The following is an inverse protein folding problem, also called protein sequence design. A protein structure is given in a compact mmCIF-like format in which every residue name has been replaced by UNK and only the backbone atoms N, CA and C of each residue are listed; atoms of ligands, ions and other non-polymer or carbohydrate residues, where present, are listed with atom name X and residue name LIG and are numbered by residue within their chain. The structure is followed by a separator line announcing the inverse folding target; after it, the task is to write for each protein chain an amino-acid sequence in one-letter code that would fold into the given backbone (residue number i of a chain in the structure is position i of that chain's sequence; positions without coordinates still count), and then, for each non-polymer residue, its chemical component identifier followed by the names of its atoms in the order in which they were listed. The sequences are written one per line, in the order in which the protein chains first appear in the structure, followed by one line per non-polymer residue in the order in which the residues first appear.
data_IF_033317443294
#
_entry.id   IF_033317443294
#
_cell.length_a   1.000
_cell.length_b   1.000
_cell.length_c   1.000
_cell.angle_alpha   90.00
_cell.angle_beta   90.00
_cell.angle_gamma   90.00
#
_symmetry.space_group_name_H-M   'P 1'
#
loop_
_entity.id
_entity.type
_entity.pdbx_description
1 polymer ?
#
# COMPACT_ATOMS: atom_id res chain seq x y z
N UNK A 1 15.58 13.43 -13.89
CA UNK A 1 15.74 13.22 -12.04
C UNK A 1 15.73 11.91 -11.60
N UNK A 2 15.92 11.56 -10.73
CA UNK A 2 16.10 10.72 -9.37
C UNK A 2 14.07 10.87 -9.33
N UNK A 3 14.09 9.83 -8.65
CA UNK A 3 12.45 9.36 -8.15
C UNK A 3 12.75 10.30 -6.10
N UNK A 4 11.78 11.48 -6.13
CA UNK A 4 12.19 11.95 -4.41
C UNK A 4 11.81 11.08 -3.60
N UNK A 5 12.59 11.32 -2.33
CA UNK A 5 12.67 10.81 -1.14
C UNK A 5 10.99 10.52 -0.71
N UNK A 6 10.65 9.49 -0.14
CA UNK A 6 9.10 9.49 0.55
C UNK A 6 8.85 9.96 1.61
N UNK A 7 10.10 10.65 2.21
CA UNK A 7 9.55 11.95 3.26
C UNK A 7 8.61 13.01 2.76
N UNK A 8 8.85 13.34 1.32
CA UNK A 8 8.40 14.33 0.73
C UNK A 8 6.99 14.85 0.77
N UNK A 9 6.18 13.68 1.17
CA UNK A 9 4.93 13.33 0.48
C UNK A 9 4.49 12.68 1.79
N UNK A 10 4.94 12.62 2.82
CA UNK A 10 4.25 11.50 3.96
C UNK A 10 3.35 12.31 4.83
N UNK A 11 2.83 13.38 5.13
CA UNK A 11 2.03 14.32 5.06
C UNK A 11 1.02 14.66 4.46
N UNK A 12 -0.26 14.39 4.85
CA UNK A 12 -1.29 14.82 3.99
C UNK A 12 -1.30 16.48 3.72
N UNK A 13 -1.49 16.64 2.23
CA UNK A 13 -1.54 17.74 1.97
C UNK A 13 -3.59 17.52 1.12
N UNK A 14 -3.65 18.32 0.62
CA UNK A 14 -4.69 18.41 -0.76
C UNK A 14 -4.90 17.57 -1.32
N UNK A 15 -6.51 16.78 -1.17
CA UNK A 15 -6.46 15.54 -2.31
C UNK A 15 -6.73 15.97 -4.03
N UNK A 16 -5.91 15.47 -4.56
CA UNK A 16 -5.87 15.71 -6.24
C UNK A 16 -6.35 13.56 -6.38
N UNK A 17 -7.81 13.62 -6.49
CA UNK A 17 -7.81 12.19 -6.57
C UNK A 17 -8.84 12.46 -8.13
N UNK A 18 -9.60 13.48 -8.77
CA UNK A 18 -10.19 13.08 -9.94
C UNK A 18 -9.59 13.60 -11.38
N UNK A 19 -9.26 12.22 -11.47
CA UNK A 19 -8.51 12.16 -12.75
C UNK A 19 -8.53 12.59 -14.02
N UNK A 20 -10.16 13.52 -14.37
CA UNK A 20 -10.98 14.36 -15.21
C UNK A 20 -10.03 15.62 -15.63
N UNK A 21 -9.46 16.26 -14.17
CA UNK A 21 -8.85 17.35 -14.19
C UNK A 21 -7.00 17.54 -14.62
N UNK A 22 -6.78 15.61 -14.25
CA UNK A 22 -5.30 15.81 -13.82
C UNK A 22 -5.06 15.18 -15.13
N UNK A 23 -4.60 15.58 -16.36
CA UNK A 23 -3.89 15.10 -17.49
C UNK A 23 -2.27 14.51 -17.28
N UNK A 24 -2.56 13.47 -17.68
CA UNK A 24 -1.38 12.75 -17.84
C UNK A 24 -0.85 12.21 -16.06
N UNK A 25 -2.20 11.85 -15.57
CA UNK A 25 -2.13 11.02 -14.34
C UNK A 25 -1.76 9.52 -14.36
N UNK A 26 -0.32 9.52 -13.64
CA UNK A 26 0.02 8.33 -14.01
C UNK A 26 -0.99 6.94 -13.39
N UNK A 27 -0.92 5.60 -14.07
CA UNK A 27 -1.61 4.37 -13.65
C UNK A 27 -0.77 4.12 -12.12
N UNK A 28 -1.95 3.40 -12.08
CA UNK A 28 -1.20 2.57 -10.31
C UNK A 28 -0.97 1.81 -10.93
N UNK A 29 0.65 1.57 -10.51
CA UNK A 29 1.74 0.52 -10.75
C UNK A 29 1.61 -1.10 -10.08
N UNK A 30 0.52 -1.05 -9.20
CA UNK A 30 0.42 -2.52 -8.67
C UNK A 30 -0.87 -2.72 -9.56
N UNK A 31 -0.09 -3.99 -9.70
CA UNK A 31 -0.97 -5.19 -10.64
C UNK A 31 -2.10 -5.62 -10.45
N UNK A 32 -2.18 -6.26 -9.16
CA UNK A 32 -2.76 -7.17 -8.50
C UNK A 32 -3.01 -6.80 -6.92
N UNK A 33 -4.23 -6.51 -6.19
CA UNK A 33 -4.36 -6.29 -5.37
C UNK A 33 -5.02 -7.63 -4.29
N UNK A 34 -5.19 -8.52 -5.02
CA UNK A 34 -5.62 -9.75 -4.09
C UNK A 34 -4.46 -11.07 -4.63
N UNK A 35 -4.08 -12.02 -3.96
CA UNK A 35 -2.81 -13.01 -4.16
C UNK A 35 -3.24 -14.39 -3.44
N UNK A 36 -2.82 -15.70 -3.80
CA UNK A 36 -3.04 -16.83 -3.60
C UNK A 36 -4.30 -17.17 -3.70
N UNK A 37 -5.04 -17.42 -2.57
CA UNK A 37 -6.07 -18.08 -3.05
C UNK A 37 -7.27 -16.96 -3.21
N UNK A 38 -7.74 -16.64 -4.33
CA UNK A 38 -9.39 -15.85 -4.13
C UNK A 38 -10.25 -15.96 -3.88
N UNK A 39 -10.68 -17.47 -4.46
CA UNK A 39 -12.05 -18.05 -4.36
C UNK A 39 -12.55 -18.44 -2.94
N UNK A 40 -13.67 -17.79 -3.21
CA UNK A 40 -14.27 -17.48 -1.35
C UNK A 40 -14.82 -19.14 -0.92
N UNK A 41 -14.74 -19.78 -1.92
CA UNK A 41 -15.27 -21.58 -1.27
C UNK A 41 -13.87 -22.04 -0.50
N UNK A 42 -13.04 -22.15 -0.96
CA UNK A 42 -11.28 -22.53 -0.74
C UNK A 42 -10.94 -21.33 0.38
N UNK A 43 -11.32 -19.81 0.49
CA UNK A 43 -11.23 -19.32 1.39
C UNK A 43 -11.30 -19.96 3.00
N UNK A 44 -12.77 -20.73 2.67
CA UNK A 44 -13.63 -20.88 4.17
C UNK A 44 -12.27 -21.72 5.26
N UNK A 45 -11.74 -22.64 4.92
CA UNK A 45 -10.45 -23.25 5.57
C UNK A 45 -9.64 -22.64 6.44
N UNK A 46 -9.43 -21.48 6.10
CA UNK A 46 -8.40 -20.55 7.19
C UNK A 46 -9.19 -20.06 8.14
N UNK A 47 -8.50 -20.42 9.15
CA UNK A 47 -9.02 -20.37 10.28
C UNK A 47 -8.89 -18.85 11.51
N UNK A 48 -7.42 -18.32 10.42
CA UNK A 48 -6.77 -17.12 11.02
C UNK A 48 -6.58 -16.14 10.03
N UNK A 49 -6.75 -14.96 10.82
CA UNK A 49 -6.41 -13.57 9.96
C UNK A 49 -5.61 -12.64 10.69
N UNK A 50 -4.45 -12.31 10.19
CA UNK A 50 -3.33 -11.66 10.06
C UNK A 50 -3.65 -10.28 9.33
N UNK A 51 -3.86 -9.21 10.60
CA UNK A 51 -4.06 -7.82 9.47
C UNK A 51 -2.79 -6.80 9.92
N UNK A 52 -1.94 -6.00 9.06
CA UNK A 52 -0.86 -4.59 8.87
C UNK A 52 -2.24 -3.60 9.27
N UNK A 53 -2.03 -2.94 10.45
CA UNK A 53 -2.83 -2.16 10.72
C UNK A 53 -1.97 -1.09 10.64
N UNK A 54 -2.25 0.46 10.12
CA UNK A 54 -1.34 1.67 10.04
C UNK A 54 -1.35 2.31 11.65
N UNK A 55 -0.74 2.28 12.33
CA UNK A 55 -1.28 3.29 13.64
C UNK A 55 -0.95 4.96 13.87
N UNK A 56 -0.90 5.23 12.64
CA UNK A 56 -0.38 7.07 12.26
C UNK A 56 -1.11 7.25 10.77
N UNK A 57 -1.85 8.53 10.52
CA UNK A 57 -2.43 9.16 9.53
C UNK A 57 -0.80 9.76 8.96
N UNK A 58 -1.38 9.54 7.20
CA UNK A 58 -0.22 9.88 6.57
C UNK A 58 -0.39 9.73 5.18
N UNK A 59 0.52 9.20 4.37
CA UNK A 59 0.76 8.72 3.16
C UNK A 59 1.68 7.82 2.52
N UNK A 60 1.06 6.89 1.47
CA UNK A 60 2.27 5.63 1.59
C UNK A 60 2.23 5.75 -0.19
N UNK A 61 2.96 5.97 -0.77
CA UNK A 61 3.33 5.52 -2.32
C UNK A 61 3.17 4.48 -2.58
N UNK A 62 2.58 4.68 -4.25
CA UNK A 62 2.32 3.03 -4.60
C UNK A 62 3.05 2.23 -4.72
N UNK A 63 4.68 2.44 -5.15
CA UNK A 63 5.39 2.37 -4.74
C UNK A 63 6.37 1.30 -3.40
N UNK A 64 5.86 2.08 -2.91
CA UNK A 64 5.92 1.05 -1.04
C UNK A 64 4.89 0.13 -1.00
N UNK A 65 3.59 0.25 -1.41
CA UNK A 65 2.57 -0.56 -1.16
C UNK A 65 2.81 -2.01 -1.95
N UNK A 66 3.73 -1.82 -3.62
CA UNK A 66 3.76 -2.74 -4.56
C UNK A 66 5.21 -3.57 -3.49
N UNK A 67 5.82 -2.95 -3.00
CA UNK A 67 7.27 -3.28 -2.47
C UNK A 67 7.12 -4.24 -1.43
N UNK A 68 5.91 -3.75 -0.61
CA UNK A 68 5.74 -4.11 0.76
C UNK A 68 4.78 -5.50 0.23
N UNK A 69 3.80 -5.21 -0.60
CA UNK A 69 3.31 -6.65 -1.31
C UNK A 69 3.59 -7.52 -1.42
N UNK A 70 5.04 -7.03 -2.91
CA UNK A 70 5.85 -8.52 -3.27
C UNK A 70 6.68 -8.96 -2.19
N UNK A 71 7.17 -8.32 -0.88
CA UNK A 71 7.27 -8.78 0.02
C UNK A 71 6.88 -10.06 0.91
N UNK A 72 5.76 -9.91 0.84
CA UNK A 72 4.92 -10.37 1.88
C UNK A 72 4.49 -12.02 1.07
N UNK A 73 4.12 -11.74 -0.29
CA UNK A 73 3.61 -12.71 -1.32
C UNK A 73 5.15 -13.91 -1.21
N UNK A 74 6.49 -13.08 -1.59
CA UNK A 74 7.60 -13.60 -1.96
C UNK A 74 7.98 -14.51 -0.83
N UNK A 75 7.48 -14.73 0.30
CA UNK A 75 7.72 -15.36 1.90
C UNK A 75 7.00 -16.16 1.62
N UNK A 76 5.84 -15.65 1.69
CA UNK A 76 4.49 -17.09 1.88
C UNK A 76 4.82 -17.65 0.50
N UNK A 77 4.74 -17.65 -0.80
CA UNK A 77 4.83 -18.35 -2.14
C UNK A 77 5.70 -19.27 -1.68
N UNK A 78 7.35 -18.91 -1.10
CA UNK A 78 8.14 -19.94 -0.80
C UNK A 78 7.94 -20.75 0.78
N UNK A 79 7.27 -20.73 1.23
CA UNK A 79 7.27 -21.43 2.40
C UNK A 79 5.75 -22.00 2.78
N UNK A 80 4.74 -21.07 2.58
CA UNK A 80 3.74 -21.72 2.46
C UNK A 80 2.70 -22.51 1.78
N UNK A 81 3.24 -21.78 0.11
CA UNK A 81 2.91 -22.04 -0.85
C UNK A 81 1.19 -21.52 -1.28
N UNK A 82 1.07 -20.67 -2.47
CA UNK A 82 0.23 -20.27 -2.90
C UNK A 82 -1.47 -20.25 -2.51
N UNK A 83 -1.75 -21.83 -2.97
CA UNK A 83 -3.36 -22.36 -2.45
C UNK A 83 -3.51 -21.58 -0.90
N UNK A 84 -2.00 -21.82 -0.09
CA UNK A 84 -2.15 -22.10 1.22
C UNK A 84 -2.55 -20.63 2.11
N UNK A 85 -2.91 -19.70 1.48
CA UNK A 85 -2.87 -18.38 2.00
C UNK A 85 -3.71 -17.48 1.09
N UNK A 86 -4.54 -15.91 1.51
CA UNK A 86 -5.38 -15.05 0.81
C UNK A 86 -4.43 -13.79 1.11
N UNK A 87 -4.15 -13.08 0.33
CA UNK A 87 -3.35 -12.00 0.87
C UNK A 87 -3.78 -10.73 0.13
N UNK A 88 -4.59 -9.80 0.52
CA UNK A 88 -4.80 -8.71 -0.08
C UNK A 88 -4.54 -7.26 0.05
N UNK A 89 -4.35 -5.95 -0.48
CA UNK A 89 -3.91 -5.10 -0.17
C UNK A 89 -5.15 -4.27 -0.14
N UNK A 90 -5.66 -3.79 1.21
CA UNK A 90 -7.24 -3.01 1.53
C UNK A 90 -7.43 -1.82 0.67
N UNK A 91 -6.02 -0.88 0.70
CA UNK A 91 -5.41 0.44 -0.07
C UNK A 91 -5.50 1.08 -0.96
N UNK A 92 -5.77 1.71 -1.85
CA UNK A 92 -6.10 1.72 -3.11
C UNK A 92 -5.16 3.73 -3.15
N UNK A 93 -4.08 3.64 -3.75
CA UNK A 93 -3.82 4.83 -4.32
C UNK A 93 -4.12 6.07 -5.11
N UNK A 94 -5.23 6.49 -4.51
CA UNK A 94 -6.00 7.60 -5.73
C UNK A 94 -5.61 9.12 -5.64
N UNK A 95 -4.42 9.04 -4.66
CA UNK A 95 -4.16 10.30 -4.84
C UNK A 95 -3.10 10.57 -5.74
N UNK A 96 -2.88 11.16 -6.57
CA UNK A 96 -1.95 11.96 -7.24
C UNK A 96 -0.86 13.10 -6.50
N UNK A 97 0.29 11.98 -6.85
CA UNK A 97 1.20 13.33 -6.47
C UNK A 97 1.46 14.30 -7.31
N UNK A 98 1.63 15.52 -7.54
CA UNK A 98 2.65 16.58 -8.24
C UNK A 98 4.27 17.16 -8.01
N UNK A 99 5.05 16.84 -8.86
CA UNK A 99 6.66 17.48 -8.74
C UNK A 99 6.62 18.99 -9.86
N UNK A 100 6.84 19.72 -8.92
CA UNK A 100 7.88 20.92 -9.95
C UNK A 100 9.27 20.22 -10.19
N UNK A 101 9.58 19.36 -11.71
CA UNK A 101 10.87 19.24 -11.62
C UNK A 101 12.06 20.08 -12.05
N UNK A 102 13.07 20.38 -11.37
CA UNK A 102 13.96 21.27 -12.07
C UNK A 102 14.85 19.97 -13.21
N UNK A 103 15.31 21.29 -13.86
CA UNK A 103 15.96 20.44 -15.16
C UNK A 103 17.31 20.51 -14.37
N UNK A 104 18.19 19.83 -13.97
CA UNK A 104 19.90 19.95 -13.65
C UNK A 104 21.25 19.50 -14.66
N UNK A 105 21.04 19.99 -15.97
CA UNK A 105 21.96 19.71 -16.52
C UNK A 105 22.79 21.47 -16.89
N UNK A 106 23.70 21.34 -17.56
CA UNK A 106 24.40 22.57 -17.71
C UNK A 106 23.25 23.63 -18.97
N UNK A 107 23.33 24.89 -18.15
CA UNK A 107 22.41 25.59 -19.25
C UNK A 107 21.22 25.30 -19.35
N UNK A 108 20.47 24.29 -18.07
CA UNK A 108 18.85 24.15 -17.40
C UNK A 108 18.13 25.52 -17.30
N UNK A 109 19.43 26.64 -16.53
CA UNK A 109 18.36 27.54 -15.67
C UNK A 109 18.00 28.73 -17.20
N UNK A 110 18.55 28.67 -18.63
CA UNK A 110 17.49 29.52 -19.57
C UNK A 110 16.58 28.66 -20.30
N UNK A 111 15.94 27.42 -19.91
CA UNK A 111 14.88 27.10 -20.14
C UNK A 111 14.13 26.60 -19.13
N UNK A 112 14.61 26.95 -17.78
CA UNK A 112 13.85 26.35 -16.59
C UNK A 112 13.27 28.12 -16.09
N UNK A 113 11.74 28.11 -15.77
CA UNK A 113 11.28 29.09 -15.59
C UNK A 113 11.25 29.45 -13.70
N UNK A 114 12.34 28.69 -12.98
CA UNK A 114 12.32 28.95 -11.65
C UNK A 114 11.36 28.20 -10.94
N UNK A 115 10.70 29.36 -9.98
CA UNK A 115 9.67 29.21 -9.43
C UNK A 115 8.45 29.64 -10.32
N UNK A 116 8.31 30.09 -11.24
CA UNK A 116 7.20 30.36 -11.85
C UNK A 116 6.21 29.36 -12.48
N UNK A 117 5.60 29.23 -12.50
CA UNK A 117 4.34 27.59 -12.91
C UNK A 117 4.37 26.74 -11.95
N UNK A 118 5.06 27.38 -10.47
CA UNK A 118 5.71 25.70 -9.72
C UNK A 118 4.68 24.63 -9.22
N UNK A 119 3.44 24.51 -9.98
CA UNK A 119 2.08 23.75 -9.43
C UNK A 119 2.82 22.06 -9.51
N UNK A 120 3.44 22.35 -11.00
CA UNK A 120 4.75 20.77 -11.28
C UNK A 120 3.15 19.59 -12.08
N UNK A 121 4.22 18.78 -12.46
CA UNK A 121 3.07 17.61 -13.17
C UNK A 121 3.00 16.70 -12.29
N UNK A 122 2.11 15.78 -12.97
CA UNK A 122 1.87 14.45 -11.94
C UNK A 122 2.83 13.66 -12.54
N UNK A 123 3.24 13.17 -10.91
CA UNK A 123 4.97 12.24 -10.94
C UNK A 123 4.19 10.62 -10.29
N UNK A 124 3.17 10.64 -9.50
CA UNK A 124 3.28 8.92 -8.73
C UNK A 124 1.71 9.27 -8.35
N UNK A 125 1.74 8.21 -7.60
CA UNK A 125 -0.06 7.67 -7.21
C UNK A 125 0.35 7.50 -5.82
N UNK A 126 -0.44 7.53 -4.20
CA UNK A 126 -0.25 7.22 -2.97
C UNK A 126 -1.96 7.02 -2.55
N UNK A 127 -1.62 6.25 -1.63
CA UNK A 127 -2.74 5.75 -0.89
C UNK A 127 -2.90 6.77 0.25
N UNK A 128 -4.07 7.42 0.67
CA UNK A 128 -3.96 8.39 1.87
C UNK A 128 -4.76 7.40 3.04
N UNK A 129 -3.37 7.41 4.41
CA UNK A 129 -4.36 6.71 5.04
C UNK A 129 -4.94 7.99 6.37
N UNK A 130 -6.51 8.56 6.10
CA UNK A 130 -6.88 9.40 7.31
C UNK A 130 -7.35 9.03 8.30
N UNK A 131 -7.04 7.66 8.87
CA UNK A 131 -7.46 7.37 10.10
C UNK A 131 -6.82 6.30 10.70
N UNK A 132 -5.76 6.41 12.08
CA UNK A 132 -5.13 5.64 12.48
C UNK A 132 -5.90 4.43 12.68
N UNK A 133 -5.50 2.78 12.79
CA UNK A 133 -6.38 1.96 12.81
C UNK A 133 -6.72 1.39 11.39
N UNK A 134 -6.25 2.19 10.31
CA UNK A 134 -6.75 1.24 8.94
C UNK A 134 -5.98 0.51 8.43
N UNK A 135 -6.52 -0.59 8.07
CA UNK A 135 -6.26 -2.25 7.57
C UNK A 135 -5.65 -1.91 6.30
N UNK A 136 -4.48 -2.03 6.07
CA UNK A 136 -3.26 -1.43 4.98
C UNK A 136 -3.51 -3.26 4.14
N UNK A 137 -3.09 -4.01 5.09
CA UNK A 137 -3.01 -5.59 4.23
C UNK A 137 -3.83 -6.47 5.23
N UNK A 138 -4.51 -7.23 4.76
CA UNK A 138 -5.34 -8.35 5.06
C UNK A 138 -4.63 -9.89 4.42
N UNK A 139 -4.74 -10.44 5.44
CA UNK A 139 -4.03 -11.98 4.99
C UNK A 139 -4.85 -12.85 6.07
N UNK A 140 -5.26 -13.99 5.02
CA UNK A 140 -5.92 -15.31 5.70
C UNK A 140 -4.85 -16.63 5.69
N UNK A 141 -5.05 -17.03 7.14
CA UNK A 141 -4.64 -18.23 6.99
C UNK A 141 -4.87 -19.30 7.56
N UNK A 142 -4.14 -20.59 7.46
CA UNK A 142 -4.49 -21.98 8.28
C UNK A 142 -3.48 -21.58 9.56
N UNK A 143 -4.26 -21.63 10.85
CA UNK A 143 -3.50 -21.90 11.97
C UNK A 143 -1.79 -22.52 12.45
N UNK A 144 -1.70 -23.49 11.36
CA UNK A 144 -0.02 -23.99 11.50
C UNK A 144 0.40 -23.17 10.68
N UNK A 145 0.26 -22.12 9.99
CA UNK A 145 1.16 -21.50 9.43
C UNK A 145 1.39 -20.36 10.06
N UNK A 146 0.92 -19.66 11.18
CA UNK A 146 0.30 -18.64 11.73
C UNK A 146 2.14 -17.69 12.10
N UNK A 147 2.91 -18.53 12.42
CA UNK A 147 4.35 -17.98 12.25
C UNK A 147 4.88 -17.41 11.45
N UNK A 148 4.21 -18.12 9.78
CA UNK A 148 4.89 -17.27 8.66
C UNK A 148 4.23 -15.98 8.50
N UNK A 149 2.72 -16.46 8.85
CA UNK A 149 1.89 -14.83 8.47
C UNK A 149 2.13 -13.74 9.22
N UNK A 150 2.89 -13.45 10.48
CA UNK A 150 3.73 -13.00 11.33
C UNK A 150 4.87 -12.07 10.85
N UNK A 151 5.30 -12.99 10.13
CA UNK A 151 7.10 -12.88 9.22
C UNK A 151 7.02 -12.00 8.16
N UNK A 152 5.74 -12.44 7.72
CA UNK A 152 5.25 -11.80 6.04
C UNK A 152 4.98 -10.48 6.01
N UNK A 153 4.39 -10.28 7.34
CA UNK A 153 3.63 -9.15 7.86
C UNK A 153 4.28 -8.23 8.17
N UNK A 154 5.31 -8.68 9.01
CA UNK A 154 6.90 -7.76 9.22
C UNK A 154 7.84 -7.58 8.44
N UNK A 155 7.87 -8.10 7.51
CA UNK A 155 8.66 -8.13 6.00
C UNK A 155 7.97 -6.92 5.27
N UNK A 156 6.62 -7.30 5.52
CA UNK A 156 5.94 -5.79 4.65
C UNK A 156 6.56 -4.65 5.54
N UNK A 157 5.51 -4.53 6.73
CA UNK A 157 5.60 -3.07 7.39
C UNK A 157 7.04 -2.61 6.98
N UNK A 158 8.49 -3.32 7.28
CA UNK A 158 9.37 -2.54 6.69
C UNK A 158 9.92 -1.40 5.63
N UNK A 159 8.73 -1.98 4.30
CA UNK A 159 8.50 -1.09 3.14
C UNK A 159 7.80 0.09 3.42
N UNK A 160 6.97 0.02 4.20
CA UNK A 160 5.90 1.06 4.32
C UNK A 160 6.66 2.44 5.38
N UNK A 161 6.21 3.75 4.93
CA UNK A 161 6.45 4.88 5.47
C UNK A 161 6.19 5.09 6.73
N UNK A 162 4.86 4.40 7.45
CA UNK A 162 4.30 4.99 8.77
C UNK A 162 4.41 3.85 9.74
N UNK A 163 4.37 3.73 11.02
CA UNK A 163 4.18 3.07 11.91
C UNK A 163 3.12 1.63 11.48
N UNK A 164 3.45 0.31 11.85
CA UNK A 164 2.41 -0.63 11.54
C UNK A 164 2.34 -1.12 12.59
N UNK A 165 1.27 -1.89 12.89
CA UNK A 165 0.81 -2.98 13.90
C UNK A 165 0.36 -3.64 13.52
N UNK A 166 0.60 -5.19 13.86
CA UNK A 166 0.15 -6.82 13.14
C UNK A 166 -0.75 -6.91 14.53
N UNK A 167 -2.18 -7.53 13.74
CA UNK A 167 -3.15 -7.73 14.67
C UNK A 167 -3.57 -9.30 13.89
N UNK A 168 -3.59 -10.22 14.81
CA UNK A 168 -4.20 -11.19 14.75
C UNK A 168 -5.46 -11.99 15.66
N UNK A 169 -6.32 -12.79 14.56
CA UNK A 169 -7.41 -12.80 15.43
C UNK A 169 -8.32 -14.30 14.91
N UNK A 170 -9.25 -14.98 15.10
CA UNK A 170 -9.33 -16.32 14.71
C UNK A 170 -10.87 -15.44 14.11
N UNK A 171 -10.67 -16.07 12.64
CA UNK A 171 -11.65 -15.66 11.35
C UNK A 171 -13.10 -15.53 11.90
N UNK A 172 -13.14 -16.62 12.83
CA UNK A 172 -14.88 -17.08 13.13
C UNK A 172 -15.42 -15.79 13.89
N UNK A 173 -14.02 -14.93 14.88
CA UNK A 173 -14.54 -14.09 15.86
C UNK A 173 -15.38 -13.10 15.09
N UNK A 174 -14.47 -12.46 13.81
CA UNK A 174 -14.61 -11.11 13.46
C UNK A 174 -16.25 -11.73 12.75
N UNK A 175 -17.09 -12.42 12.29
CA UNK A 175 -17.99 -12.80 11.71
C UNK A 175 -19.14 -12.80 12.79
N UNK A 176 -18.82 -13.01 14.12
CA UNK A 176 -20.08 -12.60 15.33
C UNK A 176 -19.85 -11.31 15.40
N UNK A 177 -18.72 -10.12 15.25
CA UNK A 177 -18.85 -9.00 15.46
C UNK A 177 -19.42 -8.19 14.34
N UNK A 178 -19.48 -8.66 12.88
CA UNK A 178 -19.97 -7.53 12.06
C UNK A 178 -21.55 -8.47 11.84
N UNK A 179 -22.24 -9.25 12.35
CA UNK A 179 -23.12 -9.96 12.38
C UNK A 179 -24.33 -9.05 13.81
N UNK A 180 -23.53 -8.44 14.68
CA UNK A 180 -24.07 -7.55 16.17
C UNK A 180 -23.99 -6.48 15.82
N UNK A 181 -23.87 -5.79 14.63
CA UNK A 181 -23.50 -4.56 14.69
C UNK A 181 -24.17 -4.00 12.99
#
# INVERSE_FOLDING_TARGET
MPLRPGRCYRRLKRPYTRTEYIAGAPYVQIPRFELGNTKPRERARFDYVAELVAEETGQIRANALEAARQMAYKYLSKYVGDPNFYLKINVYPFHVIRENKMLAMAGADRLQQGMRLAFGVPSGRAARILRPGTIIMHLEIEGKNLAHAKEALKRAASKLPLPMRIVIYPKQAQAKVVAQS
#
